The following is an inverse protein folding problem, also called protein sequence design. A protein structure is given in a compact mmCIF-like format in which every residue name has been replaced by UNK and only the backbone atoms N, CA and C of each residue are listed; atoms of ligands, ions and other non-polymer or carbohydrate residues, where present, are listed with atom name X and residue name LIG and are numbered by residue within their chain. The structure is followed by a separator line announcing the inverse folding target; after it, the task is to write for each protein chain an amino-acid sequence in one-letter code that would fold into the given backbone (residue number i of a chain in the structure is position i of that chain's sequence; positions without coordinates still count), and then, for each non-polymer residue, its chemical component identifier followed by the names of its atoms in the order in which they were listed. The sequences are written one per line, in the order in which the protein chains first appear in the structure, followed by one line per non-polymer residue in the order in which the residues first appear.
data_IF_091473643150
#
_entry.id   IF_091473643150
#
_cell.length_a   1.000
_cell.length_b   1.000
_cell.length_c   1.000
_cell.angle_alpha   90.00
_cell.angle_beta   90.00
_cell.angle_gamma   90.00
#
_symmetry.space_group_name_H-M   'P 1'
#
loop_
_entity.id
_entity.type
_entity.pdbx_description
1 polymer ?
#
# COMPACT_ATOMS: atom_id res chain seq x y z
N UNK A 1 -0.15 21.54 25.65
CA UNK A 1 0.36 20.15 24.49
C UNK A 1 0.52 18.82 25.34
N UNK A 2 -0.19 17.93 25.43
CA UNK A 2 0.15 16.26 26.41
C UNK A 2 0.96 15.78 25.27
N UNK A 3 2.20 15.46 25.89
CA UNK A 3 2.80 14.07 25.32
C UNK A 3 2.17 12.83 24.79
N UNK A 4 0.80 12.16 25.58
CA UNK A 4 -0.17 11.62 25.20
C UNK A 4 -0.97 11.82 23.63
N UNK A 5 -0.94 12.94 23.17
CA UNK A 5 -1.49 13.39 22.13
C UNK A 5 -0.15 13.13 20.64
N UNK A 6 0.81 13.12 21.18
CA UNK A 6 2.18 13.14 20.22
C UNK A 6 2.68 12.05 20.17
N UNK A 7 2.04 10.71 21.01
CA UNK A 7 2.40 9.58 20.94
C UNK A 7 0.96 9.23 19.98
N UNK A 8 -0.08 9.20 20.29
CA UNK A 8 -1.18 9.22 18.90
C UNK A 8 -1.11 9.87 17.76
N UNK A 9 -0.12 10.89 17.95
CA UNK A 9 0.26 11.23 16.52
C UNK A 9 1.57 10.18 15.71
N UNK A 10 2.12 9.36 16.36
CA UNK A 10 2.76 8.13 16.28
C UNK A 10 1.35 6.87 15.49
N UNK A 11 0.48 7.15 14.83
CA UNK A 11 0.03 6.49 13.68
C UNK A 11 1.36 6.11 13.08
N UNK A 12 1.34 4.85 12.84
CA UNK A 12 2.61 4.32 12.61
C UNK A 12 2.72 4.57 11.14
N UNK A 13 4.10 6.00 10.98
CA UNK A 13 4.27 6.04 9.80
C UNK A 13 4.73 4.94 8.91
N UNK A 14 3.87 4.29 7.93
CA UNK A 14 4.48 2.94 7.77
C UNK A 14 5.30 3.18 6.42
N UNK A 15 6.50 3.04 6.75
CA UNK A 15 7.75 3.49 5.53
C UNK A 15 8.10 2.80 4.57
N UNK A 16 6.63 3.24 3.78
CA UNK A 16 6.52 1.83 2.58
C UNK A 16 7.94 1.76 2.11
N UNK A 17 8.46 0.36 1.28
CA UNK A 17 9.74 0.40 0.61
C UNK A 17 9.18 -0.42 -0.56
N UNK A 18 10.55 -0.94 -1.39
CA UNK A 18 9.82 -2.18 -2.60
C UNK A 18 9.86 -3.24 -1.68
N UNK A 19 10.63 -3.79 -0.38
CA UNK A 19 10.15 -4.80 0.35
C UNK A 19 8.91 -5.00 1.44
N UNK A 20 8.07 -4.10 1.42
CA UNK A 20 6.90 -3.84 2.19
C UNK A 20 6.35 -5.16 1.55
N UNK A 21 5.20 -5.92 2.15
CA UNK A 21 4.36 -6.97 1.37
C UNK A 21 3.43 -6.02 1.08
N UNK A 22 2.26 -6.31 -0.22
CA UNK A 22 1.58 -5.86 -0.45
C UNK A 22 0.01 -6.27 -0.10
N UNK A 23 -0.03 -7.02 0.63
CA UNK A 23 -1.09 -7.81 1.27
C UNK A 23 -1.21 -6.56 2.23
N UNK A 24 -0.68 -6.25 3.48
CA UNK A 24 -0.32 -5.59 4.64
C UNK A 24 -0.67 -4.13 3.92
N UNK A 25 -0.81 -3.63 3.14
CA UNK A 25 -1.13 -2.24 2.59
C UNK A 25 -2.31 -2.50 1.65
N UNK A 26 -2.68 -3.17 1.34
CA UNK A 26 -4.20 -3.44 0.40
C UNK A 26 -5.23 -3.63 2.21
N UNK A 27 -4.63 -4.23 2.58
CA UNK A 27 -5.48 -5.07 3.76
C UNK A 27 -5.85 -3.70 5.07
N UNK A 28 -4.66 -3.15 5.15
CA UNK A 28 -4.75 -1.29 5.92
C UNK A 28 -5.71 -0.34 4.99
N UNK A 29 -5.43 -0.65 3.78
CA UNK A 29 -6.13 0.41 2.84
C UNK A 29 -6.72 -0.11 1.56
N UNK A 30 -7.68 -1.01 1.42
CA UNK A 30 -8.56 -1.44 0.59
C UNK A 30 -8.94 -0.66 -0.63
N UNK A 31 -9.23 0.41 -0.37
CA UNK A 31 -9.14 1.33 -1.38
C UNK A 31 -8.13 2.08 -2.00
N UNK A 32 -6.82 1.25 -2.00
CA UNK A 32 -5.74 1.76 -3.22
C UNK A 32 -6.35 -0.06 -3.83
N UNK A 33 -7.06 -0.75 -3.64
CA UNK A 33 -7.17 -1.62 -4.97
C UNK A 33 -7.48 -1.20 -6.19
N UNK A 34 -8.82 -0.14 -6.27
CA UNK A 34 -9.18 0.15 -7.23
C UNK A 34 -8.32 1.15 -7.69
N UNK A 35 -7.41 1.97 -7.29
CA UNK A 35 -6.62 3.15 -7.38
C UNK A 35 -5.30 2.43 -8.33
N UNK A 36 -4.99 1.47 -7.77
CA UNK A 36 -3.80 0.87 -8.41
C UNK A 36 -3.55 0.02 -9.80
N UNK A 37 -5.27 -0.42 -9.49
CA UNK A 37 -6.16 -0.89 -10.86
C UNK A 37 -5.83 0.01 -11.76
N UNK A 38 -6.81 1.48 -11.94
CA UNK A 38 -6.75 2.40 -12.62
C UNK A 38 -5.54 3.23 -13.19
N UNK A 39 -4.29 3.12 -12.52
CA UNK A 39 -3.50 3.31 -13.08
C UNK A 39 -2.71 2.48 -13.62
N UNK A 40 -2.52 1.46 -13.66
CA UNK A 40 -2.48 0.23 -14.33
C UNK A 40 -3.12 -1.33 -14.35
N UNK A 41 -3.68 -1.56 -15.46
CA UNK A 41 -4.21 -2.62 -15.47
C UNK A 41 -3.70 -3.66 -15.16
N UNK A 42 -2.09 -4.05 -14.89
CA UNK A 42 -1.70 -5.59 -14.28
C UNK A 42 -1.83 -5.63 -13.21
N UNK A 43 -1.93 -4.72 -12.09
CA UNK A 43 -2.66 -4.49 -10.83
C UNK A 43 -3.66 -5.62 -10.79
N UNK A 44 -4.68 -6.00 -12.03
CA UNK A 44 -5.72 -6.39 -11.44
C UNK A 44 -5.63 -7.82 -10.67
N UNK A 45 -4.36 -8.43 -10.41
CA UNK A 45 -4.55 -9.35 -9.96
C UNK A 45 -4.64 -9.20 -8.33
N UNK A 46 -4.74 -8.27 -7.84
CA UNK A 46 -4.87 -7.62 -6.51
C UNK A 46 -5.99 -7.48 -6.31
N UNK A 47 -7.30 -7.42 -6.92
CA UNK A 47 -8.81 -7.80 -6.66
C UNK A 47 -8.88 -8.95 -6.00
N UNK A 48 -8.04 -9.97 -6.27
CA UNK A 48 -8.63 -11.83 -5.69
C UNK A 48 -8.05 -11.80 -4.02
N UNK A 49 -8.53 -12.37 -3.80
CA UNK A 49 -7.48 -12.85 -2.48
C UNK A 49 -7.02 -13.96 -2.56
N UNK A 50 -5.59 -13.54 -1.91
CA UNK A 50 -4.43 -14.29 -2.22
C UNK A 50 -4.48 -15.34 -1.13
N UNK A 51 -4.54 -16.39 -1.36
CA UNK A 51 -4.38 -17.39 0.11
C UNK A 51 -3.25 -17.45 0.63
N UNK A 52 -3.27 -16.95 2.34
CA UNK A 52 -2.04 -17.12 2.47
C UNK A 52 -1.01 -18.00 2.70
N UNK A 53 -1.43 -19.28 2.00
CA UNK A 53 -0.30 -20.26 1.36
C UNK A 53 0.67 -20.11 0.75
N UNK A 54 0.34 -18.89 -0.87
CA UNK A 54 0.17 -19.24 -1.62
C UNK A 54 1.93 -18.03 -1.84
N UNK A 55 3.10 -18.43 -2.95
CA UNK A 55 4.15 -17.52 -2.99
C UNK A 55 3.69 -16.15 -3.04
N UNK A 56 2.08 -15.94 -3.95
CA UNK A 56 2.19 -14.54 -4.04
C UNK A 56 1.30 -14.21 -2.75
N UNK A 57 1.13 -14.07 -2.24
CA UNK A 57 1.40 -13.94 -0.56
C UNK A 57 2.07 -13.14 0.07
N UNK A 58 3.33 -13.19 -0.31
CA UNK A 58 4.56 -13.06 0.08
C UNK A 58 4.99 -11.83 -0.65
N UNK A 59 4.40 -11.37 -2.00
CA UNK A 59 4.32 -10.19 -2.63
C UNK A 59 4.73 -8.72 -1.83
N UNK A 60 5.88 -8.17 -3.00
CA UNK A 60 6.16 -7.02 -1.89
C UNK A 60 5.99 -5.90 -2.77
N UNK A 61 5.92 -5.23 -2.68
CA UNK A 61 5.74 -3.76 -3.67
C UNK A 61 6.87 -3.47 -4.77
N UNK A 62 8.27 -4.28 -4.64
CA UNK A 62 9.07 -4.55 -5.88
C UNK A 62 8.07 -5.81 -6.51
N UNK A 63 7.95 -7.00 -6.20
CA UNK A 63 7.52 -8.29 -7.04
C UNK A 63 6.49 -7.30 -8.15
N UNK A 64 5.76 -6.36 -7.22
CA UNK A 64 4.10 -6.17 -8.10
C UNK A 64 4.60 -5.11 -9.18
N UNK A 65 5.68 -4.29 -8.61
CA UNK A 65 6.20 -3.12 -9.44
C UNK A 65 6.93 -4.07 -11.16
N UNK A 66 7.80 -4.97 -10.59
CA UNK A 66 8.30 -5.26 -11.53
C UNK A 66 7.17 -6.13 -12.76
N UNK A 67 6.15 -7.15 -11.93
CA UNK A 67 5.21 -7.55 -12.21
C UNK A 67 5.02 -6.48 -13.64
N UNK A 68 4.17 -5.33 -13.06
CA UNK A 68 3.56 -4.50 -13.68
C UNK A 68 4.63 -3.67 -14.88
N UNK A 69 5.55 -4.01 -14.84
CA UNK A 69 6.90 -3.57 -15.95
C UNK A 69 6.98 -2.06 -15.13
N UNK A 70 6.75 -1.35 -13.87
CA UNK A 70 7.12 -0.11 -13.22
C UNK A 70 8.00 -0.50 -12.21
N UNK A 71 8.64 1.40 -12.31
CA UNK A 71 10.21 1.12 -11.50
C UNK A 71 9.32 1.41 -9.72
N UNK A 72 10.30 0.75 -9.28
CA UNK A 72 9.73 0.74 -7.64
C UNK A 72 9.15 1.77 -7.02
N UNK A 73 10.59 2.75 -7.58
CA UNK A 73 10.59 3.77 -7.04
C UNK A 73 8.88 5.01 -6.99
N UNK A 74 8.82 4.50 -8.46
CA UNK A 74 7.44 5.10 -8.62
C UNK A 74 5.96 4.50 -7.92
N UNK A 75 6.40 3.26 -7.93
CA UNK A 75 4.88 2.57 -7.57
C UNK A 75 5.25 2.97 -5.80
N UNK A 76 6.09 2.94 -5.39
CA UNK A 76 6.54 3.70 -3.93
C UNK A 76 5.57 5.12 -3.38
N UNK A 77 6.21 5.82 -4.24
CA UNK A 77 5.58 7.28 -4.45
C UNK A 77 4.22 7.36 -4.14
N UNK A 78 3.81 6.74 -5.39
CA UNK A 78 1.94 7.00 -5.25
C UNK A 78 1.49 6.43 -3.83
N UNK A 79 1.54 4.96 -3.83
CA UNK A 79 1.10 4.35 -2.43
C UNK A 79 1.70 5.30 -1.38
N UNK A 80 2.70 5.82 -1.37
CA UNK A 80 2.72 6.52 0.31
C UNK A 80 1.87 8.27 0.14
N UNK A 81 1.58 8.75 -1.41
CA UNK A 81 0.60 9.61 -1.70
C UNK A 81 -0.88 9.77 -1.46
N UNK A 82 -1.67 8.50 -1.94
CA UNK A 82 -2.55 7.69 -1.55
C UNK A 82 -3.13 7.25 -0.45
N UNK A 83 -2.03 6.83 0.21
CA UNK A 83 -1.84 6.57 1.78
C UNK A 83 -2.11 7.61 2.37
N UNK A 84 -1.93 8.75 2.07
CA UNK A 84 -1.94 10.41 2.61
C UNK A 84 -2.83 10.91 2.51
N UNK A 85 -3.55 11.11 1.11
CA UNK A 85 -4.81 11.32 0.54
C UNK A 85 -6.17 10.66 1.75
N UNK A 86 -6.06 9.19 1.61
CA UNK A 86 -6.85 8.37 2.43
C UNK A 86 -7.08 8.73 3.87
N UNK A 87 -5.37 8.70 4.76
CA UNK A 87 -5.21 9.14 6.23
C UNK A 87 -6.17 10.58 6.21
N UNK A 88 -5.84 11.30 4.71
CA UNK A 88 -6.55 12.88 5.57
C UNK A 88 -8.20 12.77 5.14
N UNK A 89 -8.27 12.01 4.42
CA UNK A 89 -9.93 12.12 4.07
C UNK A 89 -10.71 11.03 5.37
N UNK A 90 -10.35 10.00 5.89
CA UNK A 90 -10.91 9.00 7.38
C UNK A 90 -10.42 9.94 8.36
N UNK A 91 -9.76 11.22 8.56
CA UNK A 91 -9.46 11.62 10.05
C UNK A 91 -9.95 12.88 10.44
N UNK A 92 -11.13 13.00 8.84
CA UNK A 92 -12.28 14.53 9.47
C UNK A 92 -13.72 14.04 9.19
#
# INVERSE_FOLDING_TARGET
MDKGQIQFLNIIKMTINKYTPIHKITTAYPQLIPLLIKRNNRFGCLNKPVSPWSPGYLATVGNIAAAAGEKEEELVAFLEEEIKRIEIQYRY
#
